data_IF_954288366798
#
_entry.id   IF_954288366798
#
_cell.length_a   1.000
_cell.length_b   1.000
_cell.length_c   1.000
_cell.angle_alpha   90.00
_cell.angle_beta   90.00
_cell.angle_gamma   90.00
#
_symmetry.space_group_name_H-M   'P 1'
#
loop_
_entity.id
_entity.type
_entity.pdbx_description
1 polymer ?
#
# COMPACT_ATOMS: atom_id res chain seq x y z
N UNK A 1 -2.28 19.31 18.36
CA UNK A 1 -3.00 18.75 16.86
C UNK A 1 -3.93 20.10 15.74
N UNK A 2 -3.00 20.09 14.77
CA UNK A 2 -3.49 20.96 13.48
C UNK A 2 -4.00 19.92 12.35
N UNK A 3 -5.18 20.26 11.82
CA UNK A 3 -5.71 19.39 11.14
C UNK A 3 -6.60 20.16 10.02
N UNK A 4 -6.60 21.30 8.99
CA UNK A 4 -7.02 21.55 8.60
C UNK A 4 -7.89 20.91 7.05
N UNK A 5 -7.77 19.73 7.03
CA UNK A 5 -8.73 18.96 6.38
C UNK A 5 -10.06 18.76 7.69
N UNK A 6 -9.58 18.78 8.87
CA UNK A 6 -10.99 18.62 9.46
C UNK A 6 -11.77 16.81 9.22
N UNK A 7 -10.67 15.87 9.34
CA UNK A 7 -10.83 14.89 8.92
C UNK A 7 -10.38 13.73 10.19
N UNK A 8 -9.25 14.02 11.00
CA UNK A 8 -8.87 13.39 11.96
C UNK A 8 -9.66 13.44 13.26
N UNK A 9 -9.63 12.46 14.44
CA UNK A 9 -10.74 12.31 15.21
C UNK A 9 -10.06 11.88 16.43
N UNK A 10 -10.10 12.77 17.82
CA UNK A 10 -9.54 12.04 18.85
C UNK A 10 -11.15 11.62 19.87
N UNK A 11 -10.48 10.00 19.85
CA UNK A 11 -11.30 9.44 21.12
C UNK A 11 -10.63 9.55 22.37
N UNK A 12 -11.28 9.90 23.72
CA UNK A 12 -10.69 9.46 25.42
C UNK A 12 -11.24 7.57 25.30
N UNK A 13 -10.94 6.71 25.41
CA UNK A 13 -11.58 5.58 25.21
C UNK A 13 -10.61 4.20 26.78
N UNK A 14 -11.11 3.73 27.63
CA UNK A 14 -10.34 2.94 28.37
C UNK A 14 -10.23 1.47 27.09
N UNK A 15 -10.64 0.79 26.40
CA UNK A 15 -10.12 0.17 25.63
C UNK A 15 -10.27 0.60 24.10
N UNK A 16 -9.28 -0.17 23.65
CA UNK A 16 -9.17 0.20 21.97
C UNK A 16 -10.19 0.01 20.93
N UNK A 17 -11.03 -1.26 21.85
CA UNK A 17 -12.12 -1.80 20.77
C UNK A 17 -13.36 -0.75 21.09
N UNK A 18 -13.23 0.39 21.69
CA UNK A 18 -14.05 1.25 22.26
C UNK A 18 -14.21 2.34 20.95
N UNK A 19 -12.96 2.28 20.33
CA UNK A 19 -12.55 3.17 19.00
C UNK A 19 -13.59 3.06 17.64
N UNK A 20 -14.03 3.56 17.44
CA UNK A 20 -14.94 3.06 16.18
C UNK A 20 -13.87 2.54 14.86
N UNK A 21 -14.54 1.40 14.25
CA UNK A 21 -13.29 0.37 13.67
C UNK A 21 -12.62 0.08 13.67
N UNK A 22 -11.72 0.28 14.62
CA UNK A 22 -10.85 -0.47 14.99
C UNK A 22 -10.73 -1.74 15.29
N UNK A 23 -11.79 -1.82 16.14
CA UNK A 23 -11.76 -3.79 16.63
C UNK A 23 -12.08 -4.47 15.26
N UNK A 24 -12.43 -3.93 14.13
CA UNK A 24 -12.72 -4.18 12.97
C UNK A 24 -11.27 -4.32 11.90
N UNK A 25 -10.41 -3.78 12.60
CA UNK A 25 -9.01 -3.73 11.95
C UNK A 25 -8.41 -5.23 11.49
N UNK A 26 -7.88 -5.40 10.39
CA UNK A 26 -6.91 -6.46 10.36
C UNK A 26 -5.74 -6.22 11.22
N UNK A 27 -4.37 -7.28 11.24
CA UNK A 27 -3.43 -7.09 12.04
C UNK A 27 -2.76 -5.84 11.13
N UNK A 28 -1.88 -5.27 12.20
CA UNK A 28 -0.75 -4.30 11.78
C UNK A 28 0.10 -5.01 10.67
N UNK A 29 0.25 -4.16 9.21
CA UNK A 29 1.14 -5.12 7.97
C UNK A 29 2.23 -5.41 8.14
N UNK A 30 3.38 -5.13 9.84
CA UNK A 30 4.72 -5.24 10.02
C UNK A 30 4.69 -5.87 11.27
N UNK A 31 3.44 -6.74 12.02
CA UNK A 31 3.42 -7.48 12.95
C UNK A 31 3.68 -8.79 12.47
N UNK A 32 4.49 -9.24 13.93
CA UNK A 32 5.51 -10.15 13.74
C UNK A 32 4.36 -11.83 13.72
N UNK A 33 3.33 -12.20 14.01
CA UNK A 33 1.98 -12.68 13.85
C UNK A 33 1.58 -12.49 12.66
N UNK A 34 1.51 -11.51 11.23
CA UNK A 34 1.45 -11.72 10.21
C UNK A 34 2.53 -12.07 9.16
N UNK A 35 2.81 -13.44 9.93
CA UNK A 35 3.82 -14.04 8.56
C UNK A 35 3.29 -14.71 7.65
N UNK A 36 3.99 -15.07 6.56
CA UNK A 36 3.64 -14.93 4.94
C UNK A 36 1.81 -16.27 5.11
N UNK A 37 1.82 -17.21 5.73
CA UNK A 37 1.02 -18.12 6.19
C UNK A 37 -0.30 -17.44 6.60
N UNK A 38 -0.15 -16.58 7.27
CA UNK A 38 -1.69 -16.23 8.04
C UNK A 38 -1.73 -15.13 6.72
N UNK A 39 -0.42 -14.12 6.21
CA UNK A 39 -1.16 -13.80 4.98
C UNK A 39 -1.96 -14.09 3.88
N UNK A 40 -1.14 -15.19 3.26
CA UNK A 40 -1.97 -15.93 2.30
C UNK A 40 -3.24 -16.54 2.83
N UNK A 41 -3.42 -16.82 3.95
CA UNK A 41 -4.38 -17.63 4.18
C UNK A 41 -5.94 -15.89 4.65
N UNK A 42 -5.36 -14.63 5.04
CA UNK A 42 -6.11 -14.02 5.36
C UNK A 42 -6.22 -13.40 3.26
N UNK A 43 -5.97 -13.74 2.44
CA UNK A 43 -5.83 -12.91 1.39
C UNK A 43 -7.39 -13.75 0.53
N UNK A 44 -7.54 -14.99 1.05
CA UNK A 44 -8.52 -15.91 0.22
C UNK A 44 -9.79 -15.58 0.74
N UNK A 45 -10.30 -14.29 2.11
CA UNK A 45 -11.44 -13.78 2.46
C UNK A 45 -11.41 -12.57 1.87
N UNK A 46 -10.08 -11.89 1.17
CA UNK A 46 -10.58 -10.02 0.65
C UNK A 46 -10.52 -10.71 -1.02
N UNK A 47 -11.69 -10.57 -1.80
CA UNK A 47 -11.48 -10.61 -2.89
C UNK A 47 -11.35 -9.41 -3.79
N UNK A 48 -10.65 -8.78 -4.62
CA UNK A 48 -10.67 -7.78 -5.31
C UNK A 48 -9.22 -7.16 -6.18
N UNK A 49 -9.47 -6.16 -6.66
CA UNK A 49 -8.00 -5.62 -6.77
C UNK A 49 -6.60 -5.93 -6.05
N UNK A 50 -5.15 -5.89 -6.81
CA UNK A 50 -4.34 -6.12 -5.61
C UNK A 50 -4.52 -4.88 -4.55
N UNK A 51 -4.44 -3.47 -5.52
CA UNK A 51 -3.86 -2.16 -4.34
C UNK A 51 -5.37 -2.07 -3.89
N UNK A 52 -6.03 -2.76 -4.19
CA UNK A 52 -7.67 -2.65 -3.38
C UNK A 52 -7.99 -2.77 -2.05
N UNK A 53 -7.23 -4.72 -2.16
CA UNK A 53 -6.94 -5.94 -1.10
C UNK A 53 -5.99 -4.63 0.16
N UNK A 54 -4.62 -4.72 -0.70
CA UNK A 54 -3.88 -3.78 0.26
C UNK A 54 -4.24 -2.57 0.79
N UNK A 55 -4.95 -1.50 0.27
CA UNK A 55 -5.98 -0.68 0.86
C UNK A 55 -7.40 -1.13 2.19
N UNK A 56 -7.73 -2.38 2.16
CA UNK A 56 -8.40 -2.20 3.09
C UNK A 56 -8.01 -2.54 4.13
N UNK A 57 -8.25 -2.19 5.38
CA UNK A 57 -7.90 -2.02 6.82
C UNK A 57 -8.43 -3.34 7.23
N UNK A 58 -9.75 -3.64 7.24
CA UNK A 58 -10.11 -5.19 7.88
C UNK A 58 -8.86 -5.98 6.91
N UNK A 59 -8.28 -6.16 6.08
CA UNK A 59 -7.87 -7.28 5.88
C UNK A 59 -6.19 -7.08 6.31
N UNK A 60 -5.63 -5.56 6.24
CA UNK A 60 -4.42 -5.06 6.76
C UNK A 60 -4.39 -3.93 7.26
N UNK A 61 -3.93 -3.89 8.30
CA UNK A 61 -4.18 -1.89 8.96
C UNK A 61 -2.89 -1.41 8.58
N UNK A 62 -3.00 -0.22 8.36
CA UNK A 62 -1.77 0.77 8.16
C UNK A 62 -0.92 0.82 6.85
N UNK A 63 -2.09 0.50 5.65
CA UNK A 63 -1.63 0.73 4.45
C UNK A 63 -2.63 1.31 3.92
N UNK A 64 -1.77 2.47 3.30
CA UNK A 64 -2.60 3.51 2.96
C UNK A 64 -2.52 3.48 1.34
N UNK A 65 -3.25 4.44 0.42
CA UNK A 65 -3.29 4.41 -1.02
C UNK A 65 -1.43 4.74 -1.28
N UNK A 66 -0.76 5.61 -0.74
CA UNK A 66 0.79 5.76 -1.43
C UNK A 66 1.32 4.42 -1.22
N UNK A 67 1.45 3.86 0.30
CA UNK A 67 2.24 2.42 0.04
C UNK A 67 1.32 1.63 -1.22
N UNK A 68 0.05 1.52 -1.10
CA UNK A 68 -0.38 0.41 -2.23
C UNK A 68 0.50 0.11 -3.64
N UNK A 69 0.21 1.99 -3.90
CA UNK A 69 1.06 2.02 -5.20
C UNK A 69 2.66 0.97 -5.33
N UNK A 70 3.59 1.71 -3.91
CA UNK A 70 5.26 1.28 -4.19
C UNK A 70 5.17 -0.24 -3.64
N UNK A 71 4.07 -1.09 -3.06
CA UNK A 71 4.44 -2.43 -2.81
C UNK A 71 3.97 -3.11 -4.51
N UNK A 72 3.12 -2.21 -5.05
CA UNK A 72 2.47 -3.26 -6.10
C UNK A 72 3.81 -2.99 -6.87
N UNK A 73 4.53 -1.78 -7.13
CA UNK A 73 5.78 -1.87 -8.35
C UNK A 73 6.94 -2.14 -7.79
N UNK A 74 6.79 -2.13 -5.91
CA UNK A 74 8.79 -2.99 -5.59
C UNK A 74 8.30 -4.65 -5.90
N UNK A 75 6.70 -5.00 -5.79
CA UNK A 75 6.35 -6.46 -6.14
C UNK A 75 6.39 -6.74 -8.02
N UNK A 76 6.24 -5.61 -8.24
CA UNK A 76 6.09 -5.27 -10.31
C UNK A 76 4.82 -6.58 -10.61
N UNK A 77 4.40 -6.30 -9.52
CA UNK A 77 2.38 -6.70 -9.91
C UNK A 77 1.47 -5.45 -10.71
N UNK A 78 0.94 -5.91 -11.55
CA UNK A 78 0.16 -4.78 -11.99
C UNK A 78 -1.18 -4.27 -10.71
N UNK A 79 -1.33 -3.31 -10.47
CA UNK A 79 -2.22 -3.05 -9.11
C UNK A 79 -3.21 -3.59 -9.45
N UNK A 80 -4.23 -3.58 -10.61
CA UNK A 80 -5.35 -3.50 -11.05
C UNK A 80 -5.53 -5.30 -11.26
N UNK A 81 -5.02 -6.00 -11.16
CA UNK A 81 -4.98 -7.63 -11.34
C UNK A 81 -5.82 -8.03 -9.98
N UNK A 82 -6.26 -9.21 -10.48
CA UNK A 82 -7.44 -9.61 -9.54
C UNK A 82 -6.38 -10.60 -8.65
N UNK A 83 -6.68 -10.09 -7.38
CA UNK A 83 -6.29 -11.03 -6.24
C UNK A 83 -6.14 -13.06 -6.16
N UNK A 84 -7.37 -13.33 -7.19
CA UNK A 84 -7.52 -14.57 -7.73
C UNK A 84 -6.35 -15.44 -8.65
N UNK A 85 -6.27 -14.39 -9.13
CA UNK A 85 -4.71 -14.84 -10.24
C UNK A 85 -3.47 -14.65 -10.08
N UNK A 86 -3.33 -13.87 -8.82
CA UNK A 86 -1.91 -14.62 -8.41
C UNK A 86 -1.82 -16.11 -8.13
N UNK A 87 -0.11 -16.54 -8.57
CA UNK A 87 0.16 -17.89 -7.86
C UNK A 87 0.60 -17.52 -6.81
N UNK A 88 1.21 -18.63 -5.78
CA UNK A 88 2.04 -18.81 -4.78
C UNK A 88 3.05 -17.87 -4.90
N UNK A 89 4.02 -17.58 -5.66
CA UNK A 89 5.30 -17.00 -5.97
C UNK A 89 4.75 -15.56 -6.06
N UNK A 90 4.04 -15.21 -6.64
CA UNK A 90 3.72 -14.03 -6.66
C UNK A 90 3.15 -13.19 -5.35
N UNK A 91 1.93 -14.29 -4.86
CA UNK A 91 1.60 -13.83 -3.63
C UNK A 91 2.90 -13.65 -2.63
N UNK A 92 3.69 -14.92 -2.10
CA UNK A 92 4.96 -14.49 -1.57
C UNK A 92 5.55 -13.02 -1.94
N UNK A 93 6.35 -13.13 -3.60
CA UNK A 93 7.03 -11.43 -3.52
C UNK A 93 5.69 -10.49 -2.77
N UNK A 94 4.44 -10.48 -3.17
CA UNK A 94 3.69 -8.97 -2.45
C UNK A 94 4.19 -8.92 -0.84
N UNK A 95 3.66 -10.28 -0.63
CA UNK A 95 3.87 -10.23 1.00
C UNK A 95 5.53 -9.91 1.48
N UNK A 96 6.50 -10.51 0.96
CA UNK A 96 7.88 -9.60 1.16
C UNK A 96 8.22 -8.36 0.48
N UNK A 97 7.65 -7.89 -0.48
CA UNK A 97 7.66 -6.48 -0.94
C UNK A 97 6.87 -5.33 0.25
N UNK A 98 5.84 -6.05 0.60
CA UNK A 98 4.88 -5.03 1.96
C UNK A 98 5.98 -5.06 2.79
N UNK A 99 6.21 -5.74 3.47
CA UNK A 99 7.05 -6.05 4.22
C UNK A 99 8.28 -4.88 3.93
N UNK A 100 9.19 -5.10 3.15
CA UNK A 100 10.52 -4.04 3.03
C UNK A 100 10.47 -2.87 2.44
N UNK A 101 9.20 -2.22 1.52
CA UNK A 101 8.39 -1.31 1.85
C UNK A 101 8.32 -0.44 2.50
N UNK A 102 7.46 -1.17 4.06
CA UNK A 102 7.16 -0.20 4.58
C UNK A 102 8.46 -0.19 5.89
N UNK A 103 9.01 -0.85 5.68
CA UNK A 103 10.58 -1.33 6.99
C UNK A 103 10.82 -0.34 5.89
N UNK A 104 11.56 -0.13 4.87
CA UNK A 104 12.28 1.27 4.43
C UNK A 104 11.90 2.28 4.35
N UNK A 105 10.43 3.15 4.43
CA UNK A 105 9.74 3.80 4.56
C UNK A 105 9.89 4.02 6.12
N UNK A 106 9.79 3.86 6.89
CA UNK A 106 9.95 4.05 8.21
C UNK A 106 11.24 4.16 8.77
N UNK A 107 12.53 3.73 8.45
CA UNK A 107 13.60 4.09 8.58
C UNK A 107 13.86 5.47 7.65
N UNK A 108 13.41 6.06 6.56
CA UNK A 108 13.56 6.95 5.99
C UNK A 108 12.86 8.51 6.42
N UNK A 109 12.12 7.58 7.54
CA UNK A 109 10.78 8.28 8.38
C UNK A 109 11.47 8.88 9.36
N UNK A 110 11.67 8.12 10.26
CA UNK A 110 12.91 8.30 11.28
C UNK A 110 14.09 9.25 11.52
N UNK A 111 14.82 9.35 10.20
CA UNK A 111 15.49 10.78 9.99
C UNK A 111 14.71 12.05 9.34
N UNK A 112 13.80 11.52 8.61
CA UNK A 112 13.28 13.47 8.17
C UNK A 112 12.10 13.57 8.60
N UNK A 113 11.14 12.99 9.52
CA UNK A 113 9.77 13.54 9.41
C UNK A 113 10.79 14.84 10.52
N UNK A 114 9.76 15.91 10.70
CA UNK A 114 10.23 16.92 12.32
C UNK A 114 9.52 16.71 12.75
N UNK A 115 9.67 17.27 13.91
CA UNK A 115 8.98 17.37 15.08
C UNK A 115 7.69 17.65 15.20
N UNK A 116 6.90 18.46 13.98
CA UNK A 116 6.15 18.96 13.50
C UNK A 116 4.51 17.79 13.12
N UNK A 117 3.80 17.69 13.59
CA UNK A 117 2.56 16.42 13.17
C UNK A 117 1.78 16.91 11.71
N UNK A 118 1.83 17.88 11.23
CA UNK A 118 1.61 18.45 9.85
C UNK A 118 2.45 17.78 8.69
N UNK A 119 3.61 17.53 8.63
CA UNK A 119 4.78 17.33 7.76
C UNK A 119 4.22 15.80 7.05
N UNK A 120 4.23 15.93 5.55
CA UNK A 120 4.22 14.81 4.91
C UNK A 120 5.19 14.58 4.49
N UNK A 121 6.44 13.91 4.64
CA UNK A 121 7.37 13.36 3.33
C UNK A 121 7.39 12.03 2.72
N UNK A 122 6.98 12.59 1.35
CA UNK A 122 6.86 11.41 0.53
C UNK A 122 7.51 12.07 -0.97
N UNK A 123 8.54 12.39 -0.81
CA UNK A 123 9.39 12.78 -2.05
C UNK A 123 10.23 11.70 -2.46
N UNK A 124 10.42 10.97 -1.58
CA UNK A 124 11.22 9.49 -1.34
C UNK A 124 10.76 8.24 -2.34
N UNK A 125 9.24 8.44 -2.28
CA UNK A 125 8.39 7.11 -2.91
C UNK A 125 8.86 7.22 -4.26
N UNK A 126 8.74 5.54 -4.97
CA UNK A 126 9.35 5.76 -6.06
C UNK A 126 8.37 5.83 -7.40
N UNK A 127 6.77 5.39 -7.21
CA UNK A 127 6.23 6.07 -8.39
C UNK A 127 4.89 6.52 -7.81
N UNK A 128 4.11 6.74 -6.15
CA UNK A 128 3.16 7.72 -5.64
C UNK A 128 3.18 9.03 -6.15
N UNK A 129 2.31 9.78 -6.65
CA UNK A 129 1.96 10.88 -6.78
C UNK A 129 3.42 11.76 -8.24
N UNK A 130 3.76 10.70 -8.75
CA UNK A 130 4.72 11.03 -9.51
C UNK A 130 4.31 10.53 -10.91
N UNK A 131 3.19 10.76 -11.60
CA UNK A 131 2.65 10.83 -12.72
C UNK A 131 3.61 11.16 -13.96
N UNK A 132 3.87 10.75 -15.11
CA UNK A 132 4.24 11.12 -16.51
C UNK A 132 6.19 11.21 -15.89
N UNK A 133 6.55 11.37 -14.59
CA UNK A 133 7.86 10.99 -14.59
C UNK A 133 8.54 9.90 -14.67
N UNK A 134 9.93 9.76 -15.33
CA UNK A 134 10.66 8.69 -15.59
C UNK A 134 10.56 7.50 -14.27
N UNK A 135 10.73 6.29 -14.33
CA UNK A 135 10.17 5.37 -13.49
C UNK A 135 11.43 4.90 -12.99
N UNK A 136 11.75 4.30 -11.77
CA UNK A 136 13.24 4.38 -11.67
C UNK A 136 14.28 3.18 -11.66
N UNK A 137 13.26 2.14 -12.22
CA UNK A 137 14.00 0.58 -12.96
C UNK A 137 13.50 1.10 -14.39
N UNK A 138 13.39 1.43 -15.18
CA UNK A 138 13.25 1.35 -16.55
C UNK A 138 13.14 2.69 -17.39
N UNK A 139 12.53 3.82 -16.68
CA UNK A 139 12.99 5.18 -17.46
C UNK A 139 11.20 5.48 -17.91
N UNK A 140 10.62 4.01 -18.37
CA UNK A 140 9.14 4.64 -18.82
C UNK A 140 8.60 5.74 -17.78
N UNK A 141 7.83 6.16 -18.59
CA UNK A 141 6.63 7.14 -17.81
C UNK A 141 6.03 6.33 -16.94
N UNK A 142 5.67 7.11 -15.33
CA UNK A 142 4.66 6.90 -14.44
C UNK A 142 3.61 7.04 -14.97
N UNK A 143 2.43 5.96 -14.98
CA UNK A 143 1.44 6.07 -14.85
C UNK A 143 0.12 6.72 -14.17
N UNK A 144 -0.65 7.14 -14.64
CA UNK A 144 -1.97 6.86 -13.63
C UNK A 144 -3.24 6.63 -13.79
N UNK A 145 -3.97 6.11 -13.23
CA UNK A 145 -5.57 6.19 -13.00
C UNK A 145 -6.14 6.38 -11.77
N UNK A 146 -7.11 7.33 -12.13
CA UNK A 146 -7.51 8.07 -10.91
C UNK A 146 -9.52 7.49 -11.00
N UNK A 147 -9.63 6.72 -9.71
CA UNK A 147 -11.14 6.49 -9.59
C UNK A 147 -11.23 7.06 -8.26
N UNK A 148 -12.52 8.17 -8.57
CA UNK A 148 -12.90 8.97 -7.41
C UNK A 148 -11.57 9.64 -6.80
N UNK A 149 -12.17 9.46 -5.31
CA UNK A 149 -10.92 10.32 -4.86
C UNK A 149 -9.21 9.69 -4.48
N UNK A 150 -8.89 8.38 -5.34
CA UNK A 150 -7.97 7.76 -5.12
C UNK A 150 -7.23 7.71 -6.69
N UNK A 151 -5.96 8.07 -6.81
CA UNK A 151 -5.10 8.05 -7.72
C UNK A 151 -4.09 7.12 -7.54
N UNK A 152 -4.10 5.69 -8.51
CA UNK A 152 -3.05 4.87 -8.59
C UNK A 152 -2.16 5.34 -9.44
N UNK A 153 -0.83 5.05 -9.42
CA UNK A 153 0.27 5.41 -9.81
C UNK A 153 1.41 4.43 -10.30
N UNK A 154 1.75 3.69 -11.38
CA UNK A 154 2.32 2.51 -11.80
C UNK A 154 2.59 2.95 -12.99
N UNK A 155 3.90 1.85 -13.18
CA UNK A 155 4.80 2.30 -14.17
C UNK A 155 4.30 0.91 -14.99
N UNK A 156 3.52 0.56 -16.32
CA UNK A 156 3.13 -0.12 -17.13
C UNK A 156 3.92 -1.33 -18.16
N UNK A 157 5.50 -0.46 -18.29
CA UNK A 157 6.46 -1.39 -18.58
C UNK A 157 7.00 -2.49 -17.39
N UNK A 158 7.33 -2.11 -16.11
CA UNK A 158 7.50 -2.65 -15.04
C UNK A 158 6.47 -3.66 -14.50
N UNK A 159 4.87 -3.27 -14.59
CA UNK A 159 4.21 -3.61 -13.98
C UNK A 159 2.95 -4.12 -14.91
N UNK A 160 2.86 -5.03 -16.31
CA UNK A 160 2.22 -5.23 -17.07
C UNK A 160 0.68 -5.66 -16.95
N UNK A 161 -0.33 -4.97 -17.19
CA UNK A 161 -1.38 -5.83 -16.73
C UNK A 161 -1.63 -6.67 -18.36
N UNK A 162 -2.96 -7.23 -18.02
CA UNK A 162 -3.56 -8.47 -19.16
C UNK A 162 -3.33 -8.46 -20.15
N UNK A 163 -3.98 -7.08 -20.37
CA UNK A 163 -3.51 -6.82 -22.26
C UNK A 163 -2.26 -6.79 -22.62
N UNK A 164 -1.28 -6.69 -22.04
CA UNK A 164 0.28 -6.78 -22.75
C UNK A 164 0.33 -7.94 -22.66
N UNK A 165 0.69 -8.88 -23.31
CA UNK A 165 0.95 -10.18 -23.92
C UNK A 165 2.36 -10.28 -23.61
N UNK A 166 2.95 -11.02 -22.71
CA UNK A 166 4.13 -11.17 -22.81
C UNK A 166 4.73 -11.56 -23.89
N UNK A 167 5.40 -10.53 -24.68
CA UNK A 167 6.18 -11.18 -25.75
C UNK A 167 7.41 -11.63 -25.53
#
# INVERSE_FOLDING_TARGET
YNDTASMGKIYLARDLNEVPTFADSGPDALDPALDFDTFAQRTRRHTGEIKGMLANQQFVAGIGNAYGDEICWHAQLYPFRRRPTLDPDELLQLYTSMRTVLTDAIEVLRERIPDTLDAEVRDFLAVHGKPGQPCPRCGSPISEVKKERRATNFCRTCQPGLMVARR
#
